data_IF_623267613881
#
_entry.id   IF_623267613881
#
_cell.length_a   1.000
_cell.length_b   1.000
_cell.length_c   1.000
_cell.angle_alpha   90.00
_cell.angle_beta   90.00
_cell.angle_gamma   90.00
#
_symmetry.space_group_name_H-M   'P 1'
#
loop_
_entity.id
_entity.type
_entity.pdbx_description
1 polymer ?
#
# COMPACT_ATOMS: atom_id res chain seq x y z
N UNK A 1 6.13 -25.86 45.61
CA UNK A 1 5.86 -25.09 44.39
C UNK A 1 4.58 -25.24 43.80
N UNK A 2 3.30 -24.57 43.69
CA UNK A 2 2.13 -24.50 43.40
C UNK A 2 1.70 -25.32 41.82
N UNK A 3 0.93 -26.51 42.06
CA UNK A 3 0.86 -27.11 40.99
C UNK A 3 -0.41 -26.53 40.45
N UNK A 4 0.38 -26.10 39.15
CA UNK A 4 -0.78 -25.66 38.78
C UNK A 4 -1.39 -26.29 37.70
N UNK A 5 -2.98 -26.42 37.90
CA UNK A 5 -3.79 -27.29 37.08
C UNK A 5 -3.87 -27.23 35.68
N UNK A 6 -3.62 -28.39 35.18
CA UNK A 6 -3.68 -28.43 33.63
C UNK A 6 -4.77 -27.44 33.12
N UNK A 7 -5.73 -27.55 33.50
CA UNK A 7 -7.09 -26.49 33.02
C UNK A 7 -6.83 -25.33 32.78
N UNK A 8 -5.95 -24.57 34.28
CA UNK A 8 -5.53 -23.21 34.17
C UNK A 8 -4.37 -23.09 33.06
N UNK A 9 -3.70 -23.94 32.90
CA UNK A 9 -2.93 -23.70 32.04
C UNK A 9 -3.09 -23.70 30.30
N UNK A 10 -4.45 -24.45 30.36
CA UNK A 10 -4.74 -24.25 28.87
C UNK A 10 -5.95 -23.15 28.58
N UNK A 11 -6.13 -22.44 29.91
CA UNK A 11 -7.21 -21.37 29.99
C UNK A 11 -6.30 -20.18 29.44
N UNK A 12 -4.90 -20.07 30.40
CA UNK A 12 -3.99 -18.87 29.95
C UNK A 12 -3.00 -18.80 28.57
N UNK A 13 -2.91 -20.19 28.21
CA UNK A 13 -2.88 -19.97 26.25
C UNK A 13 -3.79 -19.59 25.62
N UNK A 14 -5.09 -19.99 25.78
CA UNK A 14 -6.14 -19.59 24.79
C UNK A 14 -6.19 -17.92 25.12
N UNK A 15 -6.05 -17.66 26.29
CA UNK A 15 -6.55 -16.00 26.29
C UNK A 15 -5.29 -15.30 25.96
N UNK A 16 -3.56 -15.96 25.80
CA UNK A 16 -3.07 -15.22 25.32
C UNK A 16 -2.54 -15.21 24.04
N UNK A 17 -3.39 -16.30 22.88
CA UNK A 17 -3.53 -16.08 21.89
C UNK A 17 -4.32 -15.40 20.95
N UNK A 18 -5.88 -15.29 21.93
CA UNK A 18 -7.02 -14.47 21.53
C UNK A 18 -6.37 -12.73 21.69
N UNK A 19 -5.86 -12.57 22.64
CA UNK A 19 -5.12 -11.34 23.07
C UNK A 19 -4.27 -11.09 22.26
N UNK A 20 -3.41 -11.80 21.72
CA UNK A 20 -2.12 -11.16 20.74
C UNK A 20 -2.56 -11.08 18.96
N UNK A 21 -3.59 -12.46 18.87
CA UNK A 21 -3.98 -12.15 17.72
C UNK A 21 -4.71 -10.82 17.11
N UNK A 22 -5.53 -10.04 18.35
CA UNK A 22 -5.90 -9.07 17.70
C UNK A 22 -5.01 -7.78 17.60
N UNK A 23 -3.97 -8.03 17.96
CA UNK A 23 -2.62 -6.70 17.61
C UNK A 23 -2.23 -6.46 16.18
N UNK A 24 -2.31 -7.56 15.87
CA UNK A 24 -1.20 -7.97 14.06
C UNK A 24 -2.15 -6.63 13.73
N UNK A 25 -3.19 -6.25 13.13
CA UNK A 25 -4.20 -5.88 11.83
C UNK A 25 -4.47 -3.95 12.29
N UNK A 26 -4.28 -3.80 13.12
CA UNK A 26 -5.00 -2.03 13.24
C UNK A 26 -3.58 -0.78 13.35
N UNK A 27 -2.70 -0.93 13.03
CA UNK A 27 -2.32 0.59 12.47
C UNK A 27 -2.41 0.37 10.99
N UNK A 28 -3.18 1.01 10.24
CA UNK A 28 -3.06 1.89 9.07
C UNK A 28 -1.40 2.80 9.48
N UNK A 29 -0.69 2.51 8.57
CA UNK A 29 0.54 3.24 7.96
C UNK A 29 0.36 4.76 7.91
N UNK A 30 -0.33 5.61 8.77
CA UNK A 30 -0.39 6.75 8.84
C UNK A 30 0.74 7.30 7.93
N UNK A 31 1.03 6.97 6.92
CA UNK A 31 1.49 8.13 5.82
C UNK A 31 1.66 9.44 5.79
N UNK A 32 2.02 10.14 7.06
CA UNK A 32 2.07 12.00 7.31
C UNK A 32 2.00 12.65 5.50
N UNK A 33 1.11 13.16 5.35
CA UNK A 33 1.13 13.76 4.02
C UNK A 33 1.73 14.73 3.73
N UNK A 34 2.61 14.88 5.37
CA UNK A 34 3.56 16.16 5.14
C UNK A 34 4.86 16.18 4.95
N UNK A 35 5.01 14.62 5.12
CA UNK A 35 6.72 13.74 5.43
C UNK A 35 7.81 14.51 3.96
N UNK A 36 6.92 15.19 2.90
CA UNK A 36 7.26 15.38 1.78
C UNK A 36 6.96 17.05 1.71
N UNK A 37 6.57 17.63 2.08
CA UNK A 37 5.59 19.08 1.90
C UNK A 37 6.54 20.50 1.79
N UNK A 38 7.81 20.17 2.28
CA UNK A 38 9.02 20.97 1.70
C UNK A 38 9.83 20.60 0.77
N UNK A 39 9.08 19.29 0.23
CA UNK A 39 9.03 19.32 -1.50
C UNK A 39 8.36 19.78 -1.95
N UNK A 40 8.78 21.41 -2.93
CA UNK A 40 7.68 22.13 -4.12
C UNK A 40 8.37 20.76 -5.24
N UNK A 41 7.47 20.09 -6.00
CA UNK A 41 7.51 20.05 -7.02
C UNK A 41 6.96 20.75 -8.27
N UNK A 42 7.88 21.69 -9.07
CA UNK A 42 7.07 22.27 -10.20
C UNK A 42 6.14 21.21 -11.53
N UNK A 43 6.21 20.01 -11.08
CA UNK A 43 4.95 19.26 -12.00
C UNK A 43 4.09 19.81 -11.87
N UNK A 44 4.24 19.59 -13.57
CA UNK A 44 2.31 20.33 -14.25
C UNK A 44 1.66 19.43 -13.85
N UNK A 45 0.66 20.10 -12.89
CA UNK A 45 -0.39 19.54 -12.70
C UNK A 45 -1.27 18.79 -13.69
N UNK A 46 -1.24 17.33 -13.53
CA UNK A 46 -1.64 16.41 -14.21
C UNK A 46 -3.14 16.65 -14.67
N UNK A 47 -3.52 16.64 -15.90
CA UNK A 47 -5.04 16.69 -16.23
C UNK A 47 -5.86 15.53 -15.41
N UNK A 48 -7.32 16.76 -15.07
CA UNK A 48 -7.95 15.73 -13.81
C UNK A 48 -8.52 14.24 -14.05
N UNK A 49 -8.65 13.47 -13.65
CA UNK A 49 -8.86 12.56 -13.74
C UNK A 49 -10.95 11.88 -14.60
N UNK A 50 -10.51 11.18 -15.89
CA UNK A 50 -11.49 11.18 -16.77
C UNK A 50 -11.38 12.38 -17.56
N UNK A 51 -10.48 13.34 -17.97
CA UNK A 51 -10.48 14.12 -18.72
C UNK A 51 -10.23 13.67 -20.22
N UNK A 52 -10.43 14.26 -20.97
CA UNK A 52 -10.39 13.90 -22.64
C UNK A 52 -9.05 13.82 -22.58
N UNK A 53 -8.12 15.37 -22.41
CA UNK A 53 -6.81 15.38 -22.52
C UNK A 53 -5.77 14.17 -21.59
N UNK A 54 -6.21 13.80 -20.57
CA UNK A 54 -5.42 12.38 -19.93
C UNK A 54 -5.69 11.56 -20.78
N UNK A 55 -7.06 10.94 -20.99
CA UNK A 55 -7.27 9.92 -22.13
C UNK A 55 -5.99 10.37 -23.60
N UNK A 56 -5.64 11.07 -23.62
CA UNK A 56 -5.11 11.17 -24.67
C UNK A 56 -4.14 11.37 -24.96
N UNK A 57 -3.55 11.75 -23.68
CA UNK A 57 -2.12 11.63 -23.39
C UNK A 57 -1.68 10.05 -23.01
N UNK A 58 -2.70 9.16 -22.62
CA UNK A 58 -2.41 7.97 -22.34
C UNK A 58 -2.15 6.90 -23.63
N UNK A 59 -3.74 7.45 -24.83
CA UNK A 59 -3.38 6.40 -26.25
C UNK A 59 -2.15 6.54 -26.73
N UNK A 60 -1.39 8.02 -26.56
CA UNK A 60 -0.24 8.43 -26.80
C UNK A 60 0.66 8.00 -26.48
N UNK A 61 1.18 8.02 -25.19
CA UNK A 61 1.97 7.33 -24.49
C UNK A 61 2.38 5.30 -24.54
N UNK A 62 0.88 5.23 -25.02
CA UNK A 62 0.82 3.21 -24.95
C UNK A 62 1.09 3.02 -27.10
N UNK A 63 0.87 4.05 -27.97
CA UNK A 63 0.99 4.21 -29.69
C UNK A 63 2.96 4.21 -29.49
N UNK A 64 3.13 5.35 -28.49
CA UNK A 64 4.47 5.36 -28.37
C UNK A 64 5.24 4.54 -28.03
N UNK A 65 4.77 3.69 -26.79
CA UNK A 65 5.62 2.49 -26.28
C UNK A 65 5.49 1.33 -27.25
N UNK A 66 4.65 0.95 -27.90
CA UNK A 66 4.95 -0.10 -28.86
C UNK A 66 5.65 0.11 -30.22
N UNK A 67 5.76 1.42 -30.57
CA UNK A 67 6.30 1.88 -31.94
C UNK A 67 8.04 1.40 -31.22
N UNK A 68 8.42 2.27 -29.82
CA UNK A 68 9.73 2.08 -29.62
C UNK A 68 9.77 0.34 -29.44
N UNK A 69 9.02 -0.28 -28.64
CA UNK A 69 9.69 -1.89 -28.73
C UNK A 69 9.55 -2.38 -29.83
N UNK A 70 8.78 -2.22 -30.58
CA UNK A 70 9.08 -2.67 -32.41
C UNK A 70 10.35 -2.34 -32.76
N UNK A 71 10.88 -1.37 -32.55
CA UNK A 71 12.15 -0.55 -33.62
C UNK A 71 12.99 -1.53 -32.23
N UNK A 72 13.05 -1.93 -30.94
CA UNK A 72 14.41 -2.36 -30.40
C UNK A 72 14.24 -3.60 -30.36
N UNK A 73 13.23 -4.63 -31.13
CA UNK A 73 13.06 -6.33 -31.57
C UNK A 73 13.15 -6.47 -32.92
N UNK A 74 13.87 -5.18 -33.61
CA UNK A 74 13.66 -5.39 -34.95
C UNK A 74 15.48 -5.50 -35.08
#
# INVERSE_FOLDING_TARGET
>A
MPEVPRFATKVVIGVAIALGAGVVGLTPAVADPGAFNTLSCSCQQAAPAGSPARKDAIARGIRQGLSDWSAVTG
#
